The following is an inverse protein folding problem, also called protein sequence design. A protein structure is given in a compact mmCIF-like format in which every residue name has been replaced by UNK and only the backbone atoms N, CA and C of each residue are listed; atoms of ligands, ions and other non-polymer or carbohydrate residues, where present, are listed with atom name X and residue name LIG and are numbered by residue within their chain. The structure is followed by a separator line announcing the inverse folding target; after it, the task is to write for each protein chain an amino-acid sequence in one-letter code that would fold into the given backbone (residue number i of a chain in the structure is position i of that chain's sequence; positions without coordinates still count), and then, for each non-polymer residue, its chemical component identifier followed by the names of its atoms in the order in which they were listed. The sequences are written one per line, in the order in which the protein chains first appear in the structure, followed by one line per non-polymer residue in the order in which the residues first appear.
data_IF_617231821968
#
_entry.id   IF_617231821968
#
_cell.length_a   1.000
_cell.length_b   1.000
_cell.length_c   1.000
_cell.angle_alpha   90.00
_cell.angle_beta   90.00
_cell.angle_gamma   90.00
#
_symmetry.space_group_name_H-M   'P 1'
#
loop_
_entity.id
_entity.type
_entity.pdbx_description
1 polymer ?
#
# COMPACT_ATOMS: atom_id res chain seq x y z
N UNK A 1 -13.69 22.51 -3.85
CA UNK A 1 -12.32 21.76 -4.74
C UNK A 1 -12.16 22.20 -5.85
N UNK A 2 -10.95 23.47 -6.26
CA UNK A 2 -11.04 24.14 -7.49
C UNK A 2 -10.05 23.30 -8.31
N UNK A 3 -11.24 22.45 -9.59
CA UNK A 3 -10.45 21.97 -10.59
C UNK A 3 -9.47 22.49 -11.38
N UNK A 4 -9.71 23.45 -11.47
CA UNK A 4 -8.29 23.99 -12.31
C UNK A 4 -6.82 24.16 -11.32
N UNK A 5 -6.37 23.85 -10.73
CA UNK A 5 -5.67 23.25 -10.04
C UNK A 5 -4.83 22.10 -10.10
N UNK A 6 -5.63 21.38 -10.00
CA UNK A 6 -5.45 20.01 -10.02
C UNK A 6 -5.22 19.21 -11.32
N UNK A 7 -5.58 20.33 -12.56
CA UNK A 7 -5.30 20.40 -13.70
C UNK A 7 -4.10 20.70 -14.43
N UNK A 8 -4.13 22.08 -13.97
CA UNK A 8 -2.43 22.50 -14.22
C UNK A 8 -1.39 21.63 -13.68
N UNK A 9 -1.60 20.18 -13.12
CA UNK A 9 -0.92 19.84 -12.30
C UNK A 9 -0.56 18.49 -12.68
N UNK A 10 -1.37 18.08 -13.26
CA UNK A 10 -1.97 16.13 -14.13
C UNK A 10 -1.03 15.61 -14.55
N UNK A 11 0.31 16.07 -15.28
CA UNK A 11 1.99 15.54 -15.51
C UNK A 11 2.36 15.18 -14.29
N UNK A 12 2.12 15.82 -12.85
CA UNK A 12 2.78 15.76 -11.56
C UNK A 12 1.94 14.84 -10.59
N UNK A 13 0.90 14.26 -11.31
CA UNK A 13 0.26 12.84 -10.41
C UNK A 13 0.48 11.85 -11.01
N UNK A 14 1.30 10.92 -10.03
CA UNK A 14 1.55 9.25 -10.71
C UNK A 14 0.24 8.92 -10.33
N UNK A 15 -0.24 7.79 -11.31
CA UNK A 15 -1.78 7.23 -11.23
C UNK A 15 -1.68 6.46 -10.18
N UNK A 16 -2.73 5.98 -9.58
CA UNK A 16 -2.72 4.76 -8.90
C UNK A 16 -4.33 4.16 -8.98
N UNK A 17 -3.99 2.86 -8.64
CA UNK A 17 -5.08 2.43 -9.29
C UNK A 17 -6.76 2.33 -8.47
N UNK A 18 -6.45 2.51 -6.88
CA UNK A 18 -7.50 3.35 -6.44
C UNK A 18 -7.63 4.59 -6.62
N UNK A 19 -7.37 5.56 -7.43
CA UNK A 19 -7.47 6.69 -6.90
C UNK A 19 -6.69 7.69 -6.24
N UNK A 20 -7.09 9.32 -6.17
CA UNK A 20 -6.02 9.86 -5.05
C UNK A 20 -7.30 10.68 -4.65
N UNK A 21 -7.60 11.40 -3.25
CA UNK A 21 -7.84 12.18 -2.77
C UNK A 21 -8.05 13.96 -3.67
N UNK A 22 -9.03 14.05 -4.11
CA UNK A 22 -9.15 15.23 -4.74
C UNK A 22 -9.18 16.57 -3.74
N UNK A 23 -9.16 16.26 -2.74
CA UNK A 23 -9.16 17.50 -1.70
C UNK A 23 -7.80 17.32 -1.35
N UNK A 24 -7.33 16.59 -1.28
CA UNK A 24 -5.36 16.26 -1.13
C UNK A 24 -4.44 16.86 -1.44
N UNK A 25 -4.86 16.86 -3.11
CA UNK A 25 -4.80 17.31 -4.25
C UNK A 25 -4.58 18.88 -4.34
N UNK A 26 -5.90 19.22 -4.29
CA UNK A 26 -6.14 20.52 -4.22
C UNK A 26 -5.17 21.33 -3.32
N UNK A 27 -5.43 21.20 -2.07
CA UNK A 27 -4.09 21.45 -0.77
C UNK A 27 -2.78 21.24 -1.72
N UNK A 28 -2.55 20.65 -1.73
CA UNK A 28 -1.03 20.24 -2.42
C UNK A 28 -0.42 21.60 -3.15
N UNK A 29 -1.68 21.73 -4.55
CA UNK A 29 -1.18 22.19 -5.47
C UNK A 29 -1.70 23.86 -5.20
N UNK A 30 -1.93 24.11 -3.92
CA UNK A 30 -2.09 25.25 -3.21
C UNK A 30 -1.45 26.69 -2.85
N UNK A 31 -0.56 25.58 -2.24
CA UNK A 31 0.36 26.17 -1.26
C UNK A 31 1.84 26.44 -2.24
N UNK A 32 2.48 27.79 -1.63
CA UNK A 32 3.78 27.61 -2.34
C UNK A 32 4.97 26.97 -1.96
N UNK A 33 5.79 26.52 -2.97
CA UNK A 33 6.89 25.53 -2.67
C UNK A 33 7.26 25.47 -1.23
N UNK A 34 8.28 26.66 -0.61
CA UNK A 34 8.86 26.95 0.48
C UNK A 34 7.96 26.38 1.96
N UNK A 35 6.90 27.12 1.79
CA UNK A 35 6.06 27.19 2.50
C UNK A 35 5.42 25.68 3.00
N UNK A 36 4.99 24.74 2.18
CA UNK A 36 4.54 23.60 1.54
C UNK A 36 5.52 22.75 2.53
N UNK A 37 7.14 23.03 1.90
CA UNK A 37 8.10 22.07 1.88
C UNK A 37 8.49 22.39 3.52
N UNK A 38 8.45 23.04 4.45
CA UNK A 38 8.32 23.46 6.05
C UNK A 38 7.22 22.58 6.34
N UNK A 39 5.99 22.72 5.88
CA UNK A 39 4.89 22.50 6.68
C UNK A 39 4.94 20.75 6.46
N UNK A 40 5.08 19.68 5.18
CA UNK A 40 5.58 18.26 4.99
C UNK A 40 6.65 18.47 6.25
N UNK A 41 7.85 18.54 6.70
CA UNK A 41 9.00 18.62 7.02
C UNK A 41 8.64 18.89 8.77
N UNK A 42 8.02 19.77 9.43
CA UNK A 42 6.75 19.37 10.39
C UNK A 42 5.96 18.14 10.36
N UNK A 43 5.44 18.25 9.54
CA UNK A 43 4.08 16.38 9.97
C UNK A 43 5.04 15.39 9.76
N UNK A 44 6.27 15.57 9.06
CA UNK A 44 7.06 13.87 9.25
C UNK A 44 7.14 13.91 10.44
N UNK A 45 8.31 15.24 10.99
CA UNK A 45 8.88 14.88 12.62
C UNK A 45 7.76 14.71 13.66
N UNK A 46 6.67 15.15 13.35
CA UNK A 46 5.08 14.71 13.90
C UNK A 46 4.86 13.23 14.09
N UNK A 47 4.86 12.65 12.78
CA UNK A 47 4.93 11.24 12.67
C UNK A 47 5.94 10.61 13.77
N UNK A 48 6.96 11.02 13.09
CA UNK A 48 8.29 10.34 14.03
C UNK A 48 8.14 10.37 15.42
N UNK A 49 7.87 11.07 16.17
CA UNK A 49 7.78 11.06 17.70
C UNK A 49 6.65 10.53 17.81
N UNK A 50 5.27 10.07 16.86
CA UNK A 50 4.24 9.17 17.20
C UNK A 50 4.46 7.68 16.84
N UNK A 51 6.05 7.71 16.53
CA UNK A 51 6.51 6.35 16.03
C UNK A 51 7.22 5.90 17.28
N UNK A 52 7.66 6.85 17.24
CA UNK A 52 9.20 6.30 18.81
C UNK A 52 7.88 6.21 20.09
N UNK A 53 7.00 6.56 20.27
CA UNK A 53 5.51 6.69 21.25
C UNK A 53 4.60 5.05 20.80
N UNK A 54 4.63 4.83 19.75
CA UNK A 54 4.24 3.73 19.50
C UNK A 54 3.77 2.71 19.92
N UNK A 55 5.23 2.09 20.58
CA UNK A 55 5.64 0.39 21.02
C UNK A 55 4.39 0.47 22.44
N UNK A 56 4.07 1.81 23.09
CA UNK A 56 3.71 2.10 24.10
C UNK A 56 1.37 2.24 23.93
N UNK A 57 1.41 2.07 22.63
CA UNK A 57 -0.15 1.92 22.53
C UNK A 57 -0.74 0.41 22.15
N UNK A 58 -1.95 0.36 22.51
CA UNK A 58 -2.90 -0.55 21.90
C UNK A 58 -2.63 -1.18 21.01
N UNK A 59 -2.83 0.10 19.61
CA UNK A 59 -2.60 -0.48 18.14
C UNK A 59 -1.70 0.19 17.63
N UNK A 60 0.14 -0.71 17.99
CA UNK A 60 0.85 0.66 16.90
C UNK A 60 1.17 0.26 15.48
N UNK A 61 0.36 -0.66 15.09
CA UNK A 61 0.07 -0.56 13.57
C UNK A 61 -1.10 0.93 13.08
N UNK A 62 -1.90 1.27 13.59
CA UNK A 62 -2.33 2.41 13.46
C UNK A 62 -1.46 3.87 12.92
N UNK A 63 -0.61 4.34 13.66
CA UNK A 63 0.65 5.44 13.51
C UNK A 63 1.58 4.77 12.38
N UNK A 64 1.89 3.77 12.02
CA UNK A 64 2.71 3.59 11.08
C UNK A 64 1.22 3.48 9.46
N UNK A 65 0.46 2.77 9.94
CA UNK A 65 -0.46 2.68 8.55
C UNK A 65 -1.29 4.53 8.38
N UNK A 66 -1.23 5.22 9.16
CA UNK A 66 -1.89 6.76 9.01
C UNK A 66 -0.92 7.50 8.32
N UNK A 67 0.76 6.69 8.73
CA UNK A 67 2.01 8.17 8.40
C UNK A 67 1.97 7.69 7.19
N UNK A 68 2.27 6.37 6.46
CA UNK A 68 1.51 5.40 4.92
C UNK A 68 0.66 6.14 4.37
N UNK A 69 -0.30 6.22 4.66
CA UNK A 69 -1.24 6.69 4.12
C UNK A 69 -1.36 8.45 4.01
N UNK A 70 -0.73 9.53 4.79
CA UNK A 70 -0.35 10.59 4.77
C UNK A 70 0.39 11.17 3.88
N UNK A 71 2.15 10.26 3.72
CA UNK A 71 3.40 10.38 2.73
C UNK A 71 2.21 9.78 1.64
N UNK A 72 1.86 9.32 0.86
CA UNK A 72 0.75 8.72 -0.13
C UNK A 72 -0.28 9.90 -0.70
N UNK A 73 -0.54 10.64 0.15
CA UNK A 73 -1.95 11.81 0.17
C UNK A 73 -0.80 13.08 -0.37
N UNK A 74 0.10 13.25 0.21
CA UNK A 74 0.76 14.53 0.31
C UNK A 74 1.90 14.53 -0.60
N UNK A 75 2.44 13.41 -1.48
CA UNK A 75 3.50 13.29 -2.42
C UNK A 75 2.60 12.45 -3.63
N UNK A 76 1.95 13.27 -4.26
CA UNK A 76 1.28 13.18 -5.60
C UNK A 76 2.39 12.20 -6.95
N UNK A 77 3.13 13.05 -6.96
CA UNK A 77 4.71 12.21 -7.13
C UNK A 77 4.82 10.59 -7.37
N UNK A 78 4.48 10.29 -6.55
CA UNK A 78 4.68 8.90 -6.23
C UNK A 78 6.06 8.54 -4.86
N UNK A 79 6.65 8.03 -4.65
CA UNK A 79 8.09 8.05 -3.79
C UNK A 79 9.18 8.53 -4.45
N UNK A 80 9.64 9.31 -3.59
CA UNK A 80 11.14 10.05 -4.02
C UNK A 80 11.80 10.13 -2.49
N UNK A 81 13.35 10.93 -2.69
CA UNK A 81 13.56 11.09 -1.15
C UNK A 81 12.87 11.47 -0.39
N UNK A 82 12.06 12.54 -0.80
CA UNK A 82 11.57 13.35 0.08
C UNK A 82 10.08 13.14 1.04
N UNK A 83 9.71 12.27 0.58
CA UNK A 83 8.25 11.49 0.82
C UNK A 83 8.70 10.19 1.74
N UNK A 84 10.25 9.87 1.65
CA UNK A 84 10.44 8.97 2.47
C UNK A 84 10.01 6.98 2.80
N UNK A 85 8.70 7.08 1.35
CA UNK A 85 7.90 6.09 1.71
C UNK A 85 8.50 4.60 1.80
N UNK A 86 9.39 4.38 0.90
CA UNK A 86 10.22 2.97 1.14
C UNK A 86 10.83 2.76 2.40
N UNK A 87 11.35 3.56 2.94
CA UNK A 87 12.14 2.89 4.38
C UNK A 87 10.86 3.22 5.44
N UNK A 88 9.97 4.21 5.55
CA UNK A 88 8.88 3.86 5.95
C UNK A 88 8.02 2.87 5.66
N UNK A 89 8.12 2.12 4.98
CA UNK A 89 7.07 0.74 4.60
C UNK A 89 8.40 -0.77 4.98
N UNK A 90 9.67 -0.13 4.76
CA UNK A 90 10.11 -1.46 5.20
C UNK A 90 10.41 -1.60 6.55
N UNK A 91 10.43 -0.43 7.64
CA UNK A 91 10.66 -0.23 9.37
C UNK A 91 8.89 -0.69 9.69
N UNK A 92 7.94 -0.56 8.98
CA UNK A 92 6.74 -1.32 9.50
C UNK A 92 6.52 -2.51 8.90
N UNK A 93 6.69 -3.34 7.91
CA UNK A 93 6.98 -4.78 7.59
C UNK A 93 8.03 -5.23 8.01
N UNK A 94 8.64 -4.92 8.96
CA UNK A 94 9.81 -5.55 9.68
C UNK A 94 9.59 -5.38 10.96
N UNK A 95 9.10 -4.22 11.50
CA UNK A 95 8.52 -4.06 13.12
C UNK A 95 7.45 -5.05 13.35
N UNK A 96 6.38 -5.56 12.44
CA UNK A 96 4.95 -6.38 12.88
C UNK A 96 5.08 -7.97 12.33
N UNK A 97 6.63 -8.15 11.56
CA UNK A 97 6.48 -9.87 11.22
C UNK A 97 6.01 -10.95 12.11
N UNK A 98 6.12 -10.55 13.79
CA UNK A 98 6.17 -11.93 14.16
C UNK A 98 4.69 -11.68 15.43
N UNK A 99 4.35 -10.05 14.65
CA UNK A 99 3.20 -9.94 15.95
C UNK A 99 1.96 -10.69 15.21
N UNK A 100 1.19 -11.46 15.81
CA UNK A 100 0.24 -12.33 15.24
C UNK A 100 -1.03 -11.84 15.12
N UNK A 101 -1.24 -10.91 15.55
CA UNK A 101 -2.24 -9.81 16.28
C UNK A 101 -2.43 -8.87 14.40
N UNK A 102 -1.26 -8.69 13.63
CA UNK A 102 -1.42 -8.02 12.64
C UNK A 102 -1.47 -8.76 11.18
N UNK A 103 -1.12 -10.18 11.87
CA UNK A 103 -0.65 -11.22 10.63
C UNK A 103 -1.76 -11.72 9.39
N UNK A 104 -3.28 -10.99 9.87
CA UNK A 104 -4.28 -10.86 8.82
C UNK A 104 -4.92 -9.84 8.86
N UNK A 105 -4.54 -8.34 9.64
CA UNK A 105 -4.76 -6.76 9.29
C UNK A 105 -4.94 -6.62 8.08
N UNK A 106 -5.54 -6.26 7.49
CA UNK A 106 -5.83 -5.88 5.89
C UNK A 106 -4.80 -4.32 6.02
N UNK A 107 -4.71 -3.82 7.00
CA UNK A 107 -3.77 -2.43 7.05
C UNK A 107 -2.06 -2.73 6.83
N UNK A 108 -1.69 -3.89 7.32
CA UNK A 108 -0.39 -4.74 7.44
C UNK A 108 0.00 -5.21 6.35
N UNK A 109 -1.34 -6.08 5.42
CA UNK A 109 -1.07 -6.72 4.31
C UNK A 109 -1.07 -5.65 3.22
N UNK A 110 -1.48 -4.11 3.10
CA UNK A 110 -1.54 -3.20 2.29
C UNK A 110 -0.24 -2.61 2.14
N UNK A 111 0.51 -2.36 3.55
CA UNK A 111 1.95 -1.87 3.77
C UNK A 111 2.98 -2.98 2.81
N UNK A 112 2.76 -4.23 2.89
CA UNK A 112 3.29 -4.59 2.24
C UNK A 112 3.17 -5.01 0.81
N UNK A 113 2.33 -5.19 0.14
CA UNK A 113 1.95 -4.94 -0.98
C UNK A 113 2.06 -3.60 -1.89
N UNK A 114 2.29 -2.78 -0.60
CA UNK A 114 2.89 -1.22 -1.44
C UNK A 114 4.13 -1.24 -1.35
N UNK A 115 4.71 -2.05 -0.27
CA UNK A 115 6.42 -2.29 -0.60
C UNK A 115 6.82 -3.33 -1.85
N UNK A 116 6.10 -4.35 -2.04
CA UNK A 116 6.44 -4.64 -3.04
C UNK A 116 6.27 -4.17 -4.15
N UNK A 117 5.09 -3.04 -4.88
CA UNK A 117 5.46 -2.58 -5.88
C UNK A 117 6.50 -1.30 -6.20
N UNK A 118 7.34 -1.75 -5.02
CA UNK A 118 8.83 -0.59 -4.68
C UNK A 118 10.02 -1.32 -5.18
N UNK A 119 10.13 -2.45 -4.98
CA UNK A 119 11.54 -3.60 -5.17
C UNK A 119 11.59 -4.06 -6.28
N UNK A 120 12.60 -4.49 -6.56
CA UNK A 120 13.09 -5.59 -7.41
C UNK A 120 12.31 -6.63 -8.06
N UNK A 121 12.19 -7.33 -6.89
CA UNK A 121 11.58 -8.51 -7.05
C UNK A 121 10.88 -8.80 -6.13
N UNK A 122 9.30 -8.29 -6.52
CA UNK A 122 8.35 -8.38 -5.84
C UNK A 122 7.60 -9.74 -5.82
N UNK A 123 7.84 -10.61 -6.31
CA UNK A 123 7.95 -12.06 -5.93
C UNK A 123 8.48 -12.96 -4.89
N UNK A 124 9.84 -12.52 -4.34
CA UNK A 124 10.25 -12.37 -3.34
C UNK A 124 9.15 -12.20 -1.86
N UNK A 125 8.58 -11.11 -1.97
CA UNK A 125 7.52 -10.48 -0.89
C UNK A 125 6.90 -11.25 -1.06
N UNK A 126 6.00 -11.68 -2.22
CA UNK A 126 4.73 -13.08 -1.64
C UNK A 126 5.39 -13.45 -1.47
N UNK A 127 6.14 -14.63 -1.74
CA UNK A 127 6.97 -15.94 -1.19
C UNK A 127 6.46 -15.73 0.82
N UNK A 128 7.78 -14.23 0.40
CA UNK A 128 8.20 -13.86 2.52
C UNK A 128 6.43 -14.22 3.11
N UNK A 129 5.78 -13.58 2.31
CA UNK A 129 4.29 -13.39 2.70
C UNK A 129 3.78 -14.43 3.12
N UNK A 130 3.93 -15.19 2.18
CA UNK A 130 3.19 -17.05 2.43
C UNK A 130 4.00 -17.72 3.59
N UNK A 131 5.27 -17.56 3.46
CA UNK A 131 6.17 -18.65 4.32
C UNK A 131 5.85 -18.27 5.75
N UNK A 132 5.48 -17.04 5.98
CA UNK A 132 5.24 -16.07 7.44
C UNK A 132 3.60 -16.18 7.82
N UNK A 133 2.73 -16.80 6.76
CA UNK A 133 1.36 -16.97 7.14
C UNK A 133 0.53 -15.18 7.04
N UNK A 134 1.32 -14.49 6.22
CA UNK A 134 0.89 -12.77 6.56
C UNK A 134 -0.09 -12.86 5.08
N UNK A 135 -1.31 -12.17 5.91
CA UNK A 135 -2.37 -11.87 4.76
C UNK A 135 -2.79 -13.16 4.19
N UNK A 136 -2.80 -14.30 4.69
CA UNK A 136 -3.75 -15.69 4.33
C UNK A 136 -4.96 -15.78 4.37
N UNK A 137 -5.93 -14.84 4.74
CA UNK A 137 -6.86 -15.12 5.04
C UNK A 137 -7.73 -14.12 3.78
N UNK A 138 -6.83 -13.26 3.18
CA UNK A 138 -7.00 -12.02 2.65
C UNK A 138 -6.78 -12.24 1.50
N UNK A 139 -8.34 -12.07 0.74
CA UNK A 139 -8.20 -12.20 -0.73
C UNK A 139 -7.36 -11.10 -1.77
N UNK A 140 -7.40 -9.95 -1.27
CA UNK A 140 -6.23 -8.85 -1.82
C UNK A 140 -5.05 -9.50 -1.72
N UNK A 141 -4.09 -10.61 -0.94
CA UNK A 141 -2.97 -11.11 -1.01
C UNK A 141 -3.08 -11.82 -2.37
N UNK A 142 -4.06 -12.80 -2.58
CA UNK A 142 -4.25 -13.74 -3.89
C UNK A 142 -4.06 -12.92 -5.35
N UNK A 143 -5.29 -11.84 -5.06
CA UNK A 143 -5.85 -10.55 -6.18
C UNK A 143 -4.56 -10.17 -6.66
N UNK A 144 -3.39 -9.78 -5.66
CA UNK A 144 -2.30 -8.58 -6.09
C UNK A 144 -1.35 -9.84 -6.62
N UNK A 145 -1.16 -10.95 -6.05
CA UNK A 145 -0.10 -11.70 -6.27
C UNK A 145 -0.24 -12.57 -7.89
N UNK A 146 -1.69 -12.96 -8.33
CA UNK A 146 -2.15 -13.16 -9.35
C UNK A 146 -2.02 -12.74 -10.56
N UNK A 147 -2.23 -11.30 -9.83
CA UNK A 147 -1.96 -9.53 -10.78
C UNK A 147 -1.01 -9.88 -11.17
N UNK A 148 0.69 -9.76 -10.78
CA UNK A 148 1.96 -9.95 -11.28
C UNK A 148 1.88 -11.08 -11.68
N UNK A 149 1.94 -11.90 -11.00
CA UNK A 149 2.37 -12.98 -12.36
C UNK A 149 1.64 -13.33 -13.98
N UNK A 150 0.23 -12.52 -13.73
CA UNK A 150 -0.65 -12.22 -15.00
C UNK A 150 0.77 -11.43 -15.92
N UNK A 151 1.33 -10.19 -15.31
CA UNK A 151 1.71 -9.34 -16.00
C UNK A 151 3.54 -9.78 -16.07
N UNK A 152 3.49 -11.11 -15.75
CA UNK A 152 5.01 -11.35 -16.28
C UNK A 152 4.41 -12.70 -17.18
N UNK A 153 3.36 -12.72 -17.53
CA UNK A 153 2.80 -13.79 -18.49
C UNK A 153 2.64 -15.40 -18.24
N UNK A 154 2.84 -15.13 -16.57
CA UNK A 154 2.41 -16.75 -16.00
C UNK A 154 1.63 -17.03 -15.34
N UNK A 155 0.28 -17.19 -16.68
CA UNK A 155 -1.28 -17.32 -16.42
C UNK A 155 -1.19 -18.89 -15.87
N UNK A 156 -0.72 -19.84 -15.78
CA UNK A 156 -0.91 -20.89 -15.63
C UNK A 156 -0.33 -20.89 -13.39
N UNK A 157 0.14 -20.24 -13.29
CA UNK A 157 0.95 -19.90 -11.69
C UNK A 157 -0.19 -18.49 -11.19
N UNK A 158 -0.36 -17.94 -12.06
CA UNK A 158 -1.88 -16.66 -11.46
C UNK A 158 -3.33 -17.23 -11.23
N UNK A 159 -3.55 -18.51 -12.25
CA UNK A 159 -4.63 -19.59 -12.20
C UNK A 159 -4.44 -20.32 -10.20
N UNK A 160 -3.13 -20.92 -10.38
CA UNK A 160 -3.62 -21.57 -9.31
C UNK A 160 -3.37 -20.60 -7.50
N UNK A 161 -2.84 -19.50 -7.79
CA UNK A 161 -2.99 -18.45 -6.89
C UNK A 161 -4.18 -18.11 -6.33
N UNK A 162 -5.26 -17.70 -7.57
CA UNK A 162 -6.34 -17.89 -7.32
C UNK A 162 -7.15 -19.08 -6.58
N UNK A 163 -7.26 -20.01 -7.33
CA UNK A 163 -7.74 -21.38 -6.85
C UNK A 163 -7.38 -21.99 -4.91
N UNK A 164 -6.12 -21.42 -4.84
CA UNK A 164 -5.52 -21.03 -3.68
C UNK A 164 -6.19 -20.43 -2.37
N UNK A 165 -6.45 -18.89 -2.88
CA UNK A 165 -7.05 -18.16 -1.99
C UNK A 165 -8.79 -18.59 -1.92
N UNK A 166 -9.29 -19.19 -3.15
CA UNK A 166 -10.20 -19.79 -3.29
C UNK A 166 -10.94 -20.89 -2.21
N UNK A 167 -9.98 -21.98 -2.42
CA UNK A 167 -9.51 -22.87 -1.46
C UNK A 167 -9.33 -22.78 0.14
N UNK A 168 -8.71 -21.37 0.65
CA UNK A 168 -8.47 -21.31 1.97
C UNK A 168 -9.51 -20.35 2.38
N UNK A 169 -10.63 -20.26 1.49
CA UNK A 169 -11.51 -18.97 1.84
C UNK A 169 -11.37 -17.36 2.35
N UNK A 170 -10.76 -17.23 1.29
CA UNK A 170 -9.60 -15.76 1.70
C UNK A 170 -10.93 -14.53 1.65
N UNK A 171 -11.16 -13.93 2.55
CA UNK A 171 -12.08 -12.98 2.30
C UNK A 171 -11.45 -11.69 2.06
N UNK A 172 -12.63 -10.96 0.93
CA UNK A 172 -14.20 -11.15 0.77
C UNK A 172 -13.96 -12.47 -0.36
N UNK A 173 -14.79 -13.64 -0.32
CA UNK A 173 -14.54 -14.61 -0.81
C UNK A 173 -15.23 -14.44 -2.24
N UNK A 174 -16.68 -13.81 -2.47
CA UNK A 174 -17.48 -13.48 -3.09
C UNK A 174 -16.71 -12.32 -4.52
N UNK A 175 -15.60 -11.65 -3.73
CA UNK A 175 -14.95 -10.61 -4.35
C UNK A 175 -13.50 -11.43 -5.49
N UNK A 176 -12.97 -12.38 -4.38
CA UNK A 176 -12.20 -12.92 -5.03
C UNK A 176 -12.34 -14.21 -5.95
N UNK A 177 -13.72 -14.18 -5.92
CA UNK A 177 -14.38 -15.37 -7.27
C UNK A 177 -14.87 -14.86 -8.05
N UNK A 178 -15.74 -13.56 -8.02
CA UNK A 178 -15.57 -12.59 -9.18
C UNK A 178 -14.18 -12.03 -10.08
N UNK A 179 -13.08 -11.67 -9.36
CA UNK A 179 -11.97 -11.20 -9.71
C UNK A 179 -11.07 -12.82 -10.34
N UNK A 180 -11.25 -13.75 -9.66
CA UNK A 180 -10.87 -15.51 -10.50
C UNK A 180 -11.85 -15.44 -12.01
N UNK A 181 -13.34 -14.70 -11.89
CA UNK A 181 -13.90 -15.16 -13.60
C UNK A 181 -13.29 -14.08 -14.06
N UNK A 182 -12.74 -12.77 -13.84
CA UNK A 182 -12.95 -11.75 -14.71
C UNK A 182 -11.25 -12.29 -14.91
N UNK A 183 -10.57 -12.98 -14.35
CA UNK A 183 -9.16 -13.19 -14.85
C UNK A 183 -9.37 -14.79 -16.19
N UNK A 184 -10.36 -15.43 -16.07
CA UNK A 184 -10.60 -16.25 -17.05
C UNK A 184 -11.43 -15.91 -17.81
N UNK A 185 -11.19 -14.67 -18.38
CA UNK A 185 -12.16 -14.27 -19.14
C UNK A 185 -10.74 -13.26 -20.22
N UNK A 186 -9.73 -13.29 -19.67
CA UNK A 186 -8.58 -12.42 -20.45
C UNK A 186 -7.85 -12.97 -21.02
#
# INVERSE_FOLDING_TARGET
VELASIERQKENIMPMKRGRSAAALAQVFSENNDTRMAHLNEQHKRFQRELEAAADLDDPLDSYYRYVRWTIDNYPQGHNHDSNLVPLLEQCTRTFHQDKRYQNDPRYLRCWLLYAENVKDPQLIFKYLEANNIGQDLAAYYEEYATLLESQGRWKLADEIYRLGINRFAQPLERLQRKYREFQHR
#
